data_IF_333605479472
#
_entry.id   IF_333605479472
#
_cell.length_a   1.000
_cell.length_b   1.000
_cell.length_c   1.000
_cell.angle_alpha   90.00
_cell.angle_beta   90.00
_cell.angle_gamma   90.00
#
_symmetry.space_group_name_H-M   'P 1'
#
loop_
_entity.id
_entity.type
_entity.pdbx_description
1 polymer ?
#
# COMPACT_ATOMS: atom_id res chain seq x y z
N UNK A 1 12.94 22.48 -51.08
CA UNK A 1 13.31 21.53 -51.66
C UNK A 1 12.99 20.72 -50.37
N UNK A 2 12.30 19.87 -50.68
CA UNK A 2 11.68 18.92 -49.57
C UNK A 2 11.59 17.36 -50.26
N UNK A 3 13.11 16.15 -50.23
CA UNK A 3 12.58 15.35 -50.92
C UNK A 3 12.14 14.32 -49.81
N UNK A 4 10.67 13.78 -50.08
CA UNK A 4 10.22 12.84 -49.31
C UNK A 4 10.51 11.47 -49.90
N UNK A 5 11.37 10.57 -48.91
CA UNK A 5 11.19 9.41 -49.14
C UNK A 5 10.53 8.29 -48.14
N UNK A 6 9.68 7.90 -49.16
CA UNK A 6 8.32 6.76 -48.57
C UNK A 6 9.37 5.72 -48.58
N UNK A 7 10.14 4.93 -47.69
CA UNK A 7 9.89 3.72 -47.40
C UNK A 7 9.25 2.28 -46.89
N UNK A 8 8.33 1.95 -47.78
CA UNK A 8 7.12 1.05 -48.04
C UNK A 8 8.69 -0.26 -47.44
N UNK A 9 7.89 -0.40 -46.03
CA UNK A 9 8.06 -1.40 -45.52
C UNK A 9 6.74 -2.95 -45.70
N UNK A 10 7.42 -3.73 -46.38
CA UNK A 10 6.93 -4.69 -46.71
C UNK A 10 6.95 -5.85 -45.41
N UNK A 11 5.74 -5.84 -45.14
CA UNK A 11 5.33 -6.60 -44.46
C UNK A 11 5.05 -8.20 -44.90
N UNK A 12 6.42 -9.10 -44.54
CA UNK A 12 6.41 -10.43 -45.00
C UNK A 12 5.18 -11.05 -44.45
N UNK A 13 4.46 -11.82 -44.91
CA UNK A 13 2.98 -12.84 -44.58
C UNK A 13 2.97 -14.15 -43.62
N UNK A 14 4.78 -14.01 -42.78
CA UNK A 14 5.31 -14.59 -41.91
C UNK A 14 3.87 -15.48 -40.96
N UNK A 15 3.57 -16.43 -41.74
CA UNK A 15 2.41 -16.92 -40.92
C UNK A 15 2.55 -17.38 -39.28
N UNK A 16 1.96 -16.43 -38.44
CA UNK A 16 2.47 -16.48 -36.75
C UNK A 16 1.71 -17.85 -36.23
N UNK A 17 2.44 -18.76 -35.96
CA UNK A 17 1.96 -19.94 -35.37
C UNK A 17 1.74 -19.90 -33.88
N UNK A 18 0.53 -19.88 -33.78
CA UNK A 18 0.13 -19.52 -32.01
C UNK A 18 0.95 -20.08 -31.48
N UNK A 19 1.61 -19.48 -30.16
CA UNK A 19 2.25 -20.33 -28.97
C UNK A 19 1.31 -20.39 -28.16
N UNK A 20 1.63 -21.24 -27.13
CA UNK A 20 0.99 -22.39 -26.74
C UNK A 20 0.05 -21.27 -25.17
N UNK A 21 -0.69 -20.25 -25.38
CA UNK A 21 -1.06 -19.53 -24.36
C UNK A 21 -2.30 -18.09 -24.67
N UNK A 22 -2.01 -17.73 -26.36
CA UNK A 22 -3.10 -16.74 -26.41
C UNK A 22 -5.12 -17.21 -26.41
N UNK A 23 -5.49 -17.61 -25.48
CA UNK A 23 -6.62 -17.76 -25.36
C UNK A 23 -7.19 -16.29 -26.21
N UNK A 24 -7.00 -15.11 -25.10
CA UNK A 24 -7.22 -13.95 -25.53
C UNK A 24 -7.08 -13.60 -27.08
N UNK A 25 -6.12 -13.89 -27.86
CA UNK A 25 -6.52 -13.81 -29.44
C UNK A 25 -8.08 -14.51 -30.22
N UNK A 26 -8.60 -15.75 -30.11
CA UNK A 26 -9.32 -16.11 -29.85
C UNK A 26 -10.75 -15.57 -29.72
N UNK A 27 -10.75 -14.77 -28.49
CA UNK A 27 -12.10 -13.69 -27.97
C UNK A 27 -11.96 -12.26 -28.35
N UNK A 28 -10.33 -12.08 -29.11
CA UNK A 28 -10.75 -10.65 -29.67
C UNK A 28 -10.86 -11.14 -31.51
N UNK A 29 -10.92 -12.02 -31.87
CA UNK A 29 -10.97 -12.41 -33.26
C UNK A 29 -12.97 -13.00 -33.15
N UNK A 30 -13.17 -12.84 -32.06
CA UNK A 30 -14.60 -13.35 -31.87
C UNK A 30 -15.56 -12.04 -31.67
N UNK A 31 -15.05 -11.21 -30.94
CA UNK A 31 -15.23 -9.52 -30.51
C UNK A 31 -14.88 -8.95 -31.72
N UNK A 32 -14.22 -9.08 -32.94
CA UNK A 32 -13.77 -8.24 -34.34
C UNK A 32 -14.92 -9.05 -34.88
N UNK A 33 -15.63 -10.02 -34.82
CA UNK A 33 -16.55 -10.50 -35.74
C UNK A 33 -16.13 -11.31 -36.55
N UNK A 34 -14.66 -11.32 -36.78
CA UNK A 34 -13.81 -12.55 -37.42
C UNK A 34 -14.25 -13.82 -37.76
N UNK A 35 -15.01 -14.20 -36.52
CA UNK A 35 -15.06 -15.72 -36.27
C UNK A 35 -16.59 -15.92 -35.44
N UNK A 36 -17.43 -16.85 -36.11
CA UNK A 36 -18.29 -17.04 -34.85
C UNK A 36 -18.38 -18.61 -34.11
N UNK A 37 -19.25 -18.46 -33.22
CA UNK A 37 -19.18 -20.13 -32.72
C UNK A 37 -19.90 -21.10 -33.41
N UNK A 38 -19.55 -21.93 -33.86
CA UNK A 38 -20.68 -22.87 -34.76
C UNK A 38 -21.43 -24.01 -33.78
N UNK A 39 -22.61 -23.89 -33.46
CA UNK A 39 -23.60 -24.24 -33.46
C UNK A 39 -23.34 -25.54 -33.78
N UNK A 40 -23.33 -26.50 -33.25
CA UNK A 40 -23.34 -28.31 -33.31
C UNK A 40 -24.03 -29.20 -33.21
N UNK A 41 -25.46 -29.70 -34.01
CA UNK A 41 -26.62 -30.88 -33.65
C UNK A 41 -25.79 -32.12 -32.86
N UNK A 42 -24.61 -32.02 -32.77
CA UNK A 42 -23.40 -33.64 -32.60
C UNK A 42 -22.59 -32.53 -31.50
N UNK A 43 -23.42 -31.96 -30.35
CA UNK A 43 -21.95 -31.46 -28.78
C UNK A 43 -22.07 -32.72 -28.43
N UNK A 44 -20.74 -33.43 -28.59
CA UNK A 44 -20.52 -34.59 -27.14
C UNK A 44 -20.31 -33.29 -26.01
N UNK A 45 -21.30 -34.17 -25.40
CA UNK A 45 -21.70 -33.68 -23.77
C UNK A 45 -20.50 -33.80 -22.97
N UNK A 46 -20.03 -33.47 -21.67
CA UNK A 46 -19.15 -33.94 -20.73
C UNK A 46 -20.39 -34.45 -20.01
N UNK A 47 -19.75 -35.26 -18.90
CA UNK A 47 -20.41 -36.32 -17.89
C UNK A 47 -21.77 -35.61 -17.20
N UNK A 48 -21.41 -34.28 -17.08
CA UNK A 48 -22.51 -33.26 -16.38
C UNK A 48 -23.30 -32.22 -17.68
N UNK A 49 -23.35 -33.16 -18.64
CA UNK A 49 -24.36 -31.87 -19.82
C UNK A 49 -23.59 -30.78 -20.26
N UNK A 50 -22.54 -30.46 -20.38
CA UNK A 50 -22.04 -29.17 -21.16
C UNK A 50 -21.36 -29.75 -22.38
N UNK A 51 -21.17 -28.67 -23.43
CA UNK A 51 -20.54 -28.57 -24.63
C UNK A 51 -19.17 -28.76 -24.31
N UNK A 52 -18.37 -29.90 -23.99
CA UNK A 52 -17.00 -29.68 -23.74
C UNK A 52 -15.97 -29.43 -24.46
N UNK A 53 -16.53 -28.78 -25.72
CA UNK A 53 -15.56 -27.94 -27.01
C UNK A 53 -16.32 -27.25 -27.82
N UNK A 54 -15.97 -26.14 -28.01
CA UNK A 54 -16.45 -24.96 -28.99
C UNK A 54 -15.34 -24.79 -30.18
N UNK A 55 -16.24 -25.13 -31.41
CA UNK A 55 -15.67 -25.03 -32.83
C UNK A 55 -16.21 -23.88 -32.93
N UNK A 56 -15.22 -23.12 -33.99
CA UNK A 56 -15.50 -21.98 -35.02
C UNK A 56 -15.44 -22.35 -36.33
N UNK A 57 -16.34 -20.49 -37.25
CA UNK A 57 -16.62 -20.59 -38.56
C UNK A 57 -15.94 -19.78 -38.25
N UNK A 58 -15.04 -19.10 -40.01
CA UNK A 58 -14.79 -17.80 -40.04
C UNK A 58 -16.39 -16.80 -41.01
N UNK A 59 -16.35 -15.74 -41.34
CA UNK A 59 -17.54 -15.06 -41.52
C UNK A 59 -17.99 -15.56 -42.97
N UNK A 60 -17.21 -15.99 -43.39
CA UNK A 60 -16.98 -16.53 -44.55
C UNK A 60 -17.88 -18.10 -44.82
N UNK A 61 -18.22 -18.62 -43.84
CA UNK A 61 -18.26 -20.02 -43.68
C UNK A 61 -17.34 -21.15 -43.44
N UNK A 62 -16.23 -20.89 -43.98
CA UNK A 62 -14.97 -22.10 -43.70
C UNK A 62 -14.76 -22.31 -42.36
N UNK A 63 -14.60 -23.65 -41.91
CA UNK A 63 -13.78 -23.63 -40.47
C UNK A 63 -12.97 -23.78 -39.94
N UNK A 64 -12.67 -22.71 -39.02
CA UNK A 64 -11.83 -22.09 -38.16
C UNK A 64 -10.98 -23.27 -38.05
N UNK A 65 -8.89 -22.88 -37.76
CA UNK A 65 -8.48 -23.92 -38.04
C UNK A 65 -8.34 -24.72 -36.08
N UNK A 66 -8.56 -23.98 -35.22
CA UNK A 66 -8.36 -24.40 -33.97
C UNK A 66 -10.01 -24.60 -33.32
N UNK A 67 -9.90 -25.39 -32.13
CA UNK A 67 -11.30 -25.35 -31.34
C UNK A 67 -10.44 -24.85 -29.59
N UNK A 68 -11.46 -24.31 -28.95
CA UNK A 68 -11.40 -24.01 -27.51
C UNK A 68 -12.28 -25.13 -26.83
N UNK A 69 -11.33 -25.72 -25.49
CA UNK A 69 -11.63 -26.74 -24.78
C UNK A 69 -12.40 -25.77 -23.83
N UNK A 70 -13.51 -25.99 -23.43
CA UNK A 70 -14.38 -25.54 -22.70
C UNK A 70 -13.84 -25.61 -21.01
N UNK A 71 -13.18 -26.56 -21.08
CA UNK A 71 -12.83 -27.41 -19.44
C UNK A 71 -11.42 -26.86 -19.18
N UNK A 72 -10.32 -26.97 -20.18
CA UNK A 72 -8.93 -25.77 -19.94
C UNK A 72 -8.70 -25.02 -20.33
N UNK A 73 -9.91 -24.43 -21.23
CA UNK A 73 -9.22 -23.05 -22.44
C UNK A 73 -8.28 -23.57 -23.16
N UNK A 74 -7.56 -24.85 -23.48
CA UNK A 74 -6.62 -24.62 -24.67
C UNK A 74 -7.32 -24.34 -25.87
N UNK A 75 -6.56 -23.90 -26.93
CA UNK A 75 -6.50 -24.49 -28.06
C UNK A 75 -6.06 -25.35 -28.82
N UNK A 76 -6.68 -25.88 -29.48
CA UNK A 76 -6.94 -27.27 -30.30
C UNK A 76 -6.70 -26.93 -31.75
N UNK A 77 -5.58 -27.59 -32.29
CA UNK A 77 -5.79 -27.52 -33.86
C UNK A 77 -6.64 -28.90 -34.52
N UNK A 78 -7.20 -28.57 -35.08
CA UNK A 78 -8.23 -29.52 -36.08
C UNK A 78 -7.62 -30.13 -37.33
N UNK A 79 -7.04 -29.46 -38.08
CA UNK A 79 -6.41 -29.98 -39.09
C UNK A 79 -5.78 -31.05 -39.24
N UNK A 80 -4.57 -31.22 -37.84
CA UNK A 80 -3.73 -32.20 -37.64
C UNK A 80 -4.09 -33.46 -37.20
N UNK A 81 -5.93 -33.36 -36.82
CA UNK A 81 -6.37 -34.53 -36.04
C UNK A 81 -5.83 -35.60 -34.53
N UNK A 82 -4.11 -35.14 -34.30
CA UNK A 82 -3.56 -35.51 -33.14
C UNK A 82 -3.30 -35.05 -31.97
N UNK A 83 -3.39 -33.55 -31.71
CA UNK A 83 -3.95 -32.82 -31.25
C UNK A 83 -5.17 -32.64 -30.17
N UNK A 84 -6.14 -32.38 -31.16
CA UNK A 84 -7.19 -33.23 -31.14
C UNK A 84 -8.09 -34.73 -29.93
N UNK A 85 -7.05 -35.30 -31.05
CA UNK A 85 -7.66 -36.71 -30.28
C UNK A 85 -6.45 -37.62 -29.30
N UNK A 86 -5.89 -36.79 -28.93
CA UNK A 86 -4.49 -36.78 -27.82
C UNK A 86 -5.25 -36.02 -26.76
N UNK A 87 -6.16 -34.98 -26.89
CA UNK A 87 -6.64 -34.39 -25.66
C UNK A 87 -8.32 -35.27 -25.30
N UNK A 88 -8.46 -35.70 -26.18
CA UNK A 88 -10.00 -36.42 -26.01
C UNK A 88 -9.73 -37.65 -25.36
N UNK A 89 -8.58 -38.72 -25.89
CA UNK A 89 -8.18 -39.77 -25.10
C UNK A 89 -7.94 -39.82 -23.74
N UNK A 90 -7.01 -38.98 -23.51
CA UNK A 90 -5.83 -38.27 -22.28
C UNK A 90 -7.24 -37.79 -21.18
N UNK A 91 -8.56 -37.56 -21.53
CA UNK A 91 -9.56 -37.21 -20.21
C UNK A 91 -8.67 -35.27 -19.96
N UNK A 92 -8.99 -34.71 -21.23
CA UNK A 92 -8.72 -33.42 -20.44
C UNK A 92 -7.97 -32.95 -18.93
N UNK A 93 -6.72 -33.26 -18.93
CA UNK A 93 -6.07 -33.58 -17.72
C UNK A 93 -5.97 -32.51 -16.64
N UNK A 94 -5.89 -31.33 -17.28
CA UNK A 94 -6.18 -30.19 -16.78
C UNK A 94 -7.13 -29.72 -15.49
N UNK A 95 -8.29 -30.99 -15.99
CA UNK A 95 -9.45 -30.87 -14.83
C UNK A 95 -8.69 -31.06 -13.57
N UNK A 96 -7.56 -32.14 -13.36
CA UNK A 96 -7.23 -32.73 -12.66
C UNK A 96 -5.40 -31.80 -12.62
N UNK A 97 -5.66 -30.61 -12.18
CA UNK A 97 -4.46 -29.26 -11.82
C UNK A 97 -5.13 -29.38 -10.23
N UNK A 98 -4.76 -30.41 -9.56
CA UNK A 98 -4.74 -30.65 -8.12
C UNK A 98 -3.93 -29.17 -7.65
N UNK A 99 -4.93 -28.33 -7.74
CA UNK A 99 -4.77 -26.38 -7.12
C UNK A 99 -4.57 -27.07 -5.88
N UNK A 100 -3.68 -26.68 -5.28
CA UNK A 100 -3.17 -27.00 -3.53
C UNK A 100 -4.39 -26.01 -3.34
N UNK A 101 -5.40 -26.11 -2.90
CA UNK A 101 -6.14 -24.99 -1.99
C UNK A 101 -5.68 -24.83 -0.66
N UNK A 102 -4.86 -25.12 -0.41
CA UNK A 102 -3.97 -24.78 0.84
C UNK A 102 -3.33 -23.46 0.86
N UNK A 103 -2.42 -23.60 -0.92
CA UNK A 103 -1.89 -22.52 -1.05
C UNK A 103 -2.98 -21.38 -1.41
N UNK A 104 -3.98 -21.53 -2.36
CA UNK A 104 -4.68 -20.53 -2.64
C UNK A 104 -5.22 -19.77 -1.33
N UNK A 105 -5.83 -20.50 -0.40
CA UNK A 105 -6.24 -19.91 0.65
C UNK A 105 -4.78 -19.36 1.60
N UNK A 106 -4.14 -19.89 1.68
CA UNK A 106 -2.79 -18.78 2.38
C UNK A 106 -2.40 -17.40 1.35
N UNK A 107 -2.27 -17.64 0.38
CA UNK A 107 -2.30 -16.09 -0.84
C UNK A 107 -3.19 -15.27 -0.56
N UNK A 108 -4.62 -15.92 -0.71
CA UNK A 108 -5.38 -15.26 -1.11
C UNK A 108 -5.78 -14.17 1.00
N UNK A 109 -5.46 -15.16 1.90
CA UNK A 109 -5.40 -14.64 3.27
C UNK A 109 -4.42 -13.31 3.25
N UNK A 110 -3.07 -13.24 2.14
CA UNK A 110 -2.44 -12.53 2.35
C UNK A 110 -2.85 -11.34 1.65
N UNK A 111 -2.76 -11.75 0.65
CA UNK A 111 -3.52 -10.60 -0.42
C UNK A 111 -4.54 -9.59 0.77
N UNK A 112 -5.58 -10.54 1.00
CA UNK A 112 -6.55 -9.57 2.10
C UNK A 112 -6.34 -8.33 3.16
N UNK A 113 -5.12 -9.74 3.78
CA UNK A 113 -4.67 -8.98 4.71
C UNK A 113 -3.95 -7.56 4.37
N UNK A 114 -3.00 -7.41 3.29
CA UNK A 114 -2.45 -6.81 2.75
C UNK A 114 -3.29 -5.31 2.04
N UNK A 115 -4.64 -5.68 1.45
CA UNK A 115 -5.36 -5.24 0.90
C UNK A 115 -6.22 -3.87 2.43
N UNK A 116 -6.47 -4.36 3.41
CA UNK A 116 -7.04 -4.06 4.68
C UNK A 116 -5.83 -2.85 5.00
N UNK A 117 -4.87 -3.32 5.46
CA UNK A 117 -3.98 -2.54 5.86
C UNK A 117 -3.06 -1.26 4.89
N UNK A 118 -3.45 -1.55 3.58
CA UNK A 118 -2.76 -0.68 2.54
C UNK A 118 -4.27 0.26 2.25
N UNK A 119 -5.18 -0.11 2.32
CA UNK A 119 -6.47 0.75 2.25
C UNK A 119 -7.50 1.04 3.32
N UNK A 120 -6.76 1.05 4.58
CA UNK A 120 -7.07 1.38 5.67
C UNK A 120 -8.61 0.36 6.18
N UNK A 121 -8.79 -0.16 5.79
CA UNK A 121 -10.34 -0.75 6.04
C UNK A 121 -10.73 -1.60 6.58
N UNK A 122 -12.03 -1.34 7.35
CA UNK A 122 -11.83 -2.43 8.77
C UNK A 122 -12.21 -4.02 8.20
N UNK A 123 -11.09 -4.53 9.09
CA UNK A 123 -11.70 -6.43 8.87
C UNK A 123 -12.76 -6.86 8.54
N UNK A 124 -13.62 -5.85 9.27
CA UNK A 124 -15.63 -6.26 9.04
C UNK A 124 -15.85 -6.84 7.56
N UNK A 125 -15.06 -5.94 6.61
CA UNK A 125 -15.75 -6.06 5.21
C UNK A 125 -15.43 -7.58 4.66
N UNK A 126 -14.61 -8.30 5.33
CA UNK A 126 -14.12 -9.41 4.94
C UNK A 126 -15.36 -10.51 5.41
N UNK A 127 -16.13 -10.05 6.29
CA UNK A 127 -17.12 -10.83 6.18
C UNK A 127 -18.55 -10.27 5.45
N UNK A 128 -18.28 -9.30 4.96
CA UNK A 128 -19.55 -8.43 4.20
C UNK A 128 -20.04 -9.68 3.08
N UNK A 129 -21.02 -9.59 2.56
CA UNK A 129 -22.07 -10.43 1.38
C UNK A 129 -20.90 -9.46 0.13
N UNK A 130 -21.04 -8.34 0.09
CA UNK A 130 -20.80 -7.83 -1.25
C UNK A 130 -19.28 -7.89 -1.45
N UNK A 131 -18.45 -7.87 -0.31
CA UNK A 131 -17.10 -8.05 -0.65
C UNK A 131 -16.85 -9.49 -1.19
N UNK A 132 -17.47 -10.88 -0.11
CA UNK A 132 -17.39 -12.21 -0.35
C UNK A 132 -17.45 -12.49 -2.27
N UNK A 133 -18.85 -11.54 -2.91
CA UNK A 133 -19.51 -11.91 -3.66
C UNK A 133 -18.79 -11.62 -4.44
N UNK A 134 -17.87 -10.59 -4.58
CA UNK A 134 -16.52 -10.03 -5.07
C UNK A 134 -15.70 -10.53 -5.70
N UNK A 135 -15.33 -11.65 -4.17
CA UNK A 135 -13.90 -12.59 -4.54
C UNK A 135 -14.48 -13.66 -5.02
N UNK A 136 -15.60 -14.19 -5.10
CA UNK A 136 -16.35 -15.33 -5.97
C UNK A 136 -16.33 -15.17 -6.84
N UNK A 137 -17.01 -14.05 -7.34
CA UNK A 137 -16.79 -13.88 -8.79
C UNK A 137 -15.47 -13.17 -9.64
N UNK A 138 -14.58 -12.66 -8.51
CA UNK A 138 -12.86 -12.85 -9.68
C UNK A 138 -12.79 -14.09 -9.31
N UNK A 139 -12.65 -14.93 -8.67
CA UNK A 139 -12.39 -16.76 -8.85
C UNK A 139 -12.67 -16.97 -10.09
N UNK A 140 -14.26 -16.90 -10.19
CA UNK A 140 -14.85 -17.59 -11.25
C UNK A 140 -14.42 -17.25 -12.40
N UNK A 141 -14.20 -15.81 -13.14
CA UNK A 141 -13.93 -15.07 -13.51
C UNK A 141 -12.29 -16.05 -14.16
N UNK A 142 -11.59 -16.10 -12.96
CA UNK A 142 -10.02 -16.44 -13.48
C UNK A 142 -10.55 -18.05 -13.57
N UNK A 143 -10.98 -19.05 -13.09
CA UNK A 143 -10.97 -20.25 -13.49
C UNK A 143 -12.48 -20.93 -13.61
N UNK A 144 -13.07 -20.69 -14.38
CA UNK A 144 -15.11 -21.60 -14.27
C UNK A 144 -14.79 -22.92 -13.66
N UNK A 145 -14.02 -23.30 -13.56
CA UNK A 145 -14.06 -24.85 -13.08
C UNK A 145 -14.12 -24.92 -11.21
N UNK A 146 -13.27 -23.59 -10.91
CA UNK A 146 -13.30 -23.75 -9.31
C UNK A 146 -14.71 -23.50 -8.24
N UNK A 147 -15.17 -25.03 -8.01
CA UNK A 147 -16.08 -24.43 -6.92
C UNK A 147 -16.21 -23.66 -5.90
N UNK A 148 -16.49 -22.21 -6.19
CA UNK A 148 -16.48 -20.70 -5.27
C UNK A 148 -17.11 -20.89 -3.97
N UNK A 149 -17.79 -21.93 -4.39
CA UNK A 149 -18.76 -22.19 -2.49
C UNK A 149 -18.37 -23.46 -1.84
N UNK A 150 -17.14 -24.17 -2.23
CA UNK A 150 -16.25 -24.68 -1.93
C UNK A 150 -15.53 -24.14 -1.15
N UNK A 151 -14.85 -22.38 -1.34
CA UNK A 151 -13.97 -22.11 -1.14
C UNK A 151 -14.37 -21.44 0.09
N UNK A 152 -13.68 -21.87 1.80
CA UNK A 152 -13.99 -20.71 2.90
C UNK A 152 -13.28 -20.33 2.77
N UNK A 153 -13.88 -18.82 2.54
CA UNK A 153 -13.24 -17.46 2.64
C UNK A 153 -12.87 -16.88 4.48
N UNK A 154 -11.62 -16.38 4.46
CA UNK A 154 -11.17 -15.93 5.87
C UNK A 154 -12.45 -15.14 6.60
N UNK A 155 -12.18 -15.35 7.80
CA UNK A 155 -13.24 -14.37 8.28
C UNK A 155 -11.97 -13.77 8.92
N UNK A 156 -13.15 -12.50 9.75
CA UNK A 156 -12.16 -11.11 10.39
C UNK A 156 -11.28 -11.70 11.41
N UNK A 157 -11.75 -12.51 12.29
CA UNK A 157 -10.56 -12.91 12.99
C UNK A 157 -8.96 -13.76 12.39
N UNK A 158 -9.48 -14.37 11.34
CA UNK A 158 -8.30 -15.15 10.63
C UNK A 158 -7.10 -14.10 10.31
N UNK A 159 -7.72 -13.11 9.31
CA UNK A 159 -6.95 -11.99 9.11
C UNK A 159 -6.77 -11.17 9.81
N UNK A 160 -6.99 -10.86 11.18
CA UNK A 160 -6.61 -10.13 12.21
C UNK A 160 -5.66 -10.74 12.47
N UNK A 161 -5.95 -12.37 13.12
CA UNK A 161 -5.08 -13.01 13.38
C UNK A 161 -3.01 -12.89 12.86
N UNK A 162 -3.97 -13.03 11.66
CA UNK A 162 -2.70 -12.97 10.30
C UNK A 162 -1.59 -11.53 10.12
N UNK A 163 -2.05 -10.61 10.20
CA UNK A 163 -2.15 -9.42 10.64
C UNK A 163 -1.02 -8.99 11.76
N UNK A 164 -1.21 -9.41 12.94
CA UNK A 164 -1.02 -9.15 13.84
C UNK A 164 0.18 -9.79 14.25
N UNK A 165 0.56 -11.30 13.75
CA UNK A 165 1.44 -12.27 13.78
C UNK A 165 2.50 -11.55 12.65
N UNK A 166 2.31 -10.60 11.61
CA UNK A 166 3.13 -10.34 10.71
C UNK A 166 3.62 -8.77 11.46
N UNK A 167 2.85 -8.31 12.28
CA UNK A 167 3.14 -6.80 12.61
C UNK A 167 4.08 -7.60 14.13
N UNK A 168 4.38 -8.90 14.68
CA UNK A 168 5.43 -9.33 15.43
C UNK A 168 6.41 -9.86 15.09
N UNK A 169 5.98 -10.48 13.83
CA UNK A 169 7.33 -10.53 13.32
C UNK A 169 7.98 -9.90 12.39
N UNK A 170 8.04 -8.46 11.88
CA UNK A 170 8.20 -6.92 12.03
C UNK A 170 8.59 -6.18 13.23
N UNK A 171 8.04 -6.44 14.08
CA UNK A 171 8.83 -5.89 15.44
C UNK A 171 10.11 -6.54 15.54
N UNK A 172 9.75 -7.50 16.02
CA UNK A 172 11.77 -8.75 15.82
C UNK A 172 12.31 -8.29 14.74
N UNK A 173 11.91 -8.01 13.80
CA UNK A 173 13.15 -7.69 12.80
C UNK A 173 13.33 -6.19 12.60
N UNK A 174 12.60 -5.32 13.53
CA UNK A 174 12.75 -3.90 13.89
C UNK A 174 14.13 -4.12 15.10
N UNK A 175 13.60 -4.84 15.81
CA UNK A 175 14.26 -5.26 17.13
C UNK A 175 15.63 -5.31 17.36
N UNK A 176 15.87 -6.36 16.10
CA UNK A 176 17.54 -7.19 15.56
C UNK A 176 18.18 -5.45 14.72
N UNK A 177 17.78 -5.01 14.40
CA UNK A 177 18.07 -4.15 13.97
C UNK A 177 18.23 -2.95 14.98
N UNK A 178 17.91 -2.69 15.69
CA UNK A 178 18.09 -1.44 16.65
C UNK A 178 18.89 -1.70 17.95
N UNK A 179 18.27 -2.95 17.96
CA UNK A 179 19.35 -3.63 19.51
C UNK A 179 21.12 -3.16 19.35
N UNK A 180 21.53 -3.71 19.08
CA UNK A 180 22.92 -3.26 18.89
C UNK A 180 23.42 -1.93 19.15
N UNK A 181 22.75 -0.99 18.34
CA UNK A 181 22.94 0.43 18.24
C UNK A 181 22.08 1.32 19.63
N UNK A 182 20.95 0.57 20.39
CA UNK A 182 20.95 1.14 21.89
C UNK A 182 21.84 0.75 22.85
N UNK A 183 22.23 -0.42 22.71
CA UNK A 183 23.38 -1.02 23.55
C UNK A 183 24.59 -0.60 23.83
N UNK A 184 25.09 0.24 22.13
CA UNK A 184 26.20 0.84 22.36
C UNK A 184 26.45 2.44 22.60
N UNK A 185 24.94 2.42 22.55
CA UNK A 185 24.57 4.25 22.79
C UNK A 185 24.77 4.59 21.80
N UNK A 186 24.84 4.37 20.38
CA UNK A 186 24.71 5.30 18.78
C UNK A 186 23.47 5.55 18.69
N UNK A 187 22.40 4.94 19.33
CA UNK A 187 20.80 5.51 18.83
C UNK A 187 21.03 6.34 19.48
N UNK A 188 19.72 7.37 18.14
CA UNK A 188 18.93 8.50 18.96
C UNK A 188 17.67 8.20 18.63
N UNK A 189 16.83 8.82 19.65
CA UNK A 189 15.36 8.65 19.67
C UNK A 189 14.93 9.95 19.66
N UNK A 190 14.38 10.20 18.16
CA UNK A 190 13.53 11.18 17.62
C UNK A 190 12.18 10.75 17.92
N UNK A 191 11.61 12.28 18.60
CA UNK A 191 9.99 12.15 19.30
C UNK A 191 9.50 13.17 19.03
N UNK A 192 8.30 13.10 18.32
CA UNK A 192 7.51 14.23 17.62
C UNK A 192 5.96 14.33 18.14
N UNK A 193 5.50 15.13 18.62
CA UNK A 193 3.77 15.14 18.91
C UNK A 193 3.17 15.73 17.34
N UNK A 194 2.17 14.70 17.28
CA UNK A 194 1.13 15.33 16.15
C UNK A 194 -0.30 15.12 17.17
N UNK A 195 -1.34 16.05 16.32
CA UNK A 195 -2.49 15.97 16.39
C UNK A 195 -3.24 15.62 15.17
N UNK A 196 -3.89 14.42 15.11
CA UNK A 196 -5.50 13.98 14.31
C UNK A 196 -6.34 13.79 14.94
N UNK A 197 -7.28 12.93 15.49
CA UNK A 197 -8.49 12.88 16.18
C UNK A 197 -8.18 13.05 17.51
N UNK A 198 -6.55 12.52 18.05
CA UNK A 198 -6.39 12.55 19.00
C UNK A 198 -4.69 12.86 18.92
N UNK A 199 -4.45 13.54 19.96
CA UNK A 199 -2.91 13.64 20.06
C UNK A 199 -2.33 12.36 20.29
N UNK A 200 -0.64 11.88 19.31
CA UNK A 200 -0.17 10.97 19.55
C UNK A 200 1.15 11.45 19.66
N UNK A 201 2.00 10.90 19.97
CA UNK A 201 3.38 10.74 20.14
C UNK A 201 3.94 9.53 19.15
N UNK A 202 4.38 10.34 18.25
CA UNK A 202 5.38 9.73 16.95
C UNK A 202 7.25 9.15 18.04
N UNK A 203 7.68 8.42 17.70
CA UNK A 203 8.89 7.91 18.19
C UNK A 203 9.80 7.12 17.35
N UNK A 204 10.79 7.59 16.86
CA UNK A 204 11.69 6.96 15.75
C UNK A 204 12.96 7.15 16.48
N UNK A 205 13.68 5.65 16.19
CA UNK A 205 15.12 5.24 16.23
C UNK A 205 16.18 5.87 14.97
N UNK A 206 17.00 6.60 14.97
CA UNK A 206 18.03 6.74 14.20
C UNK A 206 19.50 6.11 14.30
N UNK A 207 20.17 5.52 13.58
CA UNK A 207 21.52 4.77 13.86
C UNK A 207 22.41 5.41 12.70
N UNK A 208 23.74 5.83 12.59
CA UNK A 208 24.77 5.09 11.42
C UNK A 208 24.86 3.66 11.57
N UNK A 209 24.70 3.50 10.18
CA UNK A 209 25.62 1.70 10.01
C UNK A 209 26.31 2.22 8.50
N UNK A 210 27.39 0.78 8.85
CA UNK A 210 28.48 0.85 7.47
C UNK A 210 27.48 0.25 6.08
N UNK A 211 27.34 -0.15 4.69
CA UNK A 211 26.54 -0.30 4.17
C UNK A 211 27.62 -1.64 3.77
N UNK A 212 27.90 -2.62 2.54
CA UNK A 212 28.28 -3.24 2.41
C UNK A 212 30.34 -3.11 1.30
N UNK A 213 29.96 -1.58 1.43
CA UNK A 213 31.23 -0.67 0.98
C UNK A 213 31.88 -0.01 1.74
N UNK A 214 31.20 -0.03 3.38
CA UNK A 214 32.06 0.91 4.52
C UNK A 214 31.71 2.34 4.46
N UNK A 215 30.18 2.71 3.60
CA UNK A 215 30.17 3.92 3.27
C UNK A 215 28.87 4.35 4.85
N UNK A 216 28.88 5.39 5.23
CA UNK A 216 27.92 5.42 6.61
C UNK A 216 26.65 5.97 5.78
N UNK A 217 25.40 5.04 6.53
CA UNK A 217 24.31 5.41 5.83
C UNK A 217 23.39 5.86 7.29
N UNK A 218 22.69 6.36 6.79
CA UNK A 218 21.35 6.81 8.16
C UNK A 218 20.30 5.92 8.20
N UNK A 219 20.17 4.92 9.34
CA UNK A 219 18.97 4.11 9.21
C UNK A 219 18.08 5.12 10.23
N UNK A 220 16.50 4.63 9.88
CA UNK A 220 15.37 5.46 10.72
C UNK A 220 14.75 4.93 10.54
N UNK A 221 14.91 3.78 12.15
CA UNK A 221 13.51 2.72 12.28
C UNK A 221 12.11 3.01 13.18
N UNK A 222 11.07 2.79 13.03
CA UNK A 222 9.83 3.58 13.50
C UNK A 222 10.03 2.39 15.37
N UNK A 223 10.12 3.27 16.14
CA UNK A 223 9.69 2.90 17.59
C UNK A 223 8.32 2.65 18.47
N UNK A 224 7.92 3.69 18.21
CA UNK A 224 6.44 4.00 18.43
C UNK A 224 5.16 4.96 17.71
N UNK A 225 4.36 4.88 18.03
CA UNK A 225 2.62 5.36 17.83
C UNK A 225 2.00 5.02 18.97
N UNK A 226 1.90 6.18 19.76
CA UNK A 226 1.40 6.02 21.05
C UNK A 226 0.28 7.31 20.95
N UNK A 227 -1.30 6.68 20.97
CA UNK A 227 -2.02 8.08 21.42
C UNK A 227 -1.84 8.10 22.85
N UNK A 228 -1.77 10.13 23.15
CA UNK A 228 -2.02 10.26 24.22
C UNK A 228 -3.56 10.63 24.60
N UNK A 229 -3.86 9.86 25.24
CA UNK A 229 -5.42 10.02 25.91
C UNK A 229 -5.48 11.09 27.39
N UNK A 230 -4.17 10.64 28.17
CA UNK A 230 -4.23 10.75 29.66
C UNK A 230 -3.43 12.67 28.86
N UNK A 231 -3.15 13.18 30.37
CA UNK A 231 -2.51 14.64 30.43
C UNK A 231 -0.82 14.09 29.94
N UNK A 232 -0.52 14.90 29.10
CA UNK A 232 0.71 15.19 28.64
C UNK A 232 1.98 15.54 29.93
N UNK A 233 1.98 15.00 30.98
CA UNK A 233 3.19 15.82 32.05
C UNK A 233 4.49 14.46 31.05
N UNK A 234 5.77 15.30 31.47
CA UNK A 234 6.61 14.74 31.70
C UNK A 234 7.12 13.67 32.15
N UNK A 235 6.55 12.96 33.28
CA UNK A 235 6.79 11.89 33.92
C UNK A 235 5.75 10.68 32.81
N UNK A 236 4.74 11.17 32.58
CA UNK A 236 3.57 10.15 31.66
C UNK A 236 4.10 9.87 30.42
N UNK A 237 4.90 10.51 29.37
CA UNK A 237 5.88 10.87 28.56
C UNK A 237 7.03 9.65 28.63
N UNK A 238 7.75 10.01 29.20
CA UNK A 238 8.90 8.60 30.29
C UNK A 238 7.83 7.54 30.15
N UNK A 239 7.55 7.81 30.92
CA UNK A 239 6.67 5.92 31.40
C UNK A 239 6.13 5.42 30.01
N UNK A 240 5.53 6.04 29.19
CA UNK A 240 4.81 5.44 27.80
C UNK A 240 6.10 5.06 27.30
N UNK A 241 7.42 6.01 26.85
CA UNK A 241 8.50 5.26 26.33
C UNK A 241 9.30 4.58 26.82
N UNK A 242 9.00 4.26 28.38
CA UNK A 242 9.87 2.91 28.94
C UNK A 242 9.26 1.35 28.61
N UNK A 243 7.39 2.16 28.43
CA UNK A 243 6.70 0.76 28.05
C UNK A 243 6.34 0.40 26.69
N UNK A 244 6.37 1.59 25.65
CA UNK A 244 7.12 1.19 24.32
C UNK A 244 8.55 0.26 24.00
N UNK A 245 9.63 0.62 24.96
CA UNK A 245 10.68 -0.02 24.76
C UNK A 245 11.06 -1.41 25.45
N UNK A 246 9.74 -1.67 26.51
CA UNK A 246 9.34 -2.84 26.80
C UNK A 246 8.94 -3.95 25.54
N UNK A 247 8.65 -3.48 24.68
CA UNK A 247 8.20 -4.24 23.30
C UNK A 247 9.00 -4.90 22.77
N UNK A 248 10.38 -4.27 22.58
CA UNK A 248 11.52 -4.70 22.54
C UNK A 248 12.74 -5.13 23.63
N UNK A 249 11.76 -5.61 24.46
CA UNK A 249 12.86 -6.36 25.77
C UNK A 249 14.05 -5.01 25.72
N UNK A 250 14.46 -3.63 25.97
CA UNK A 250 14.88 -2.84 26.63
C UNK A 250 14.28 -2.50 27.62
N UNK A 251 15.40 -2.56 28.87
CA UNK A 251 15.36 -2.03 30.57
C UNK A 251 15.22 -0.65 30.19
N UNK A 252 14.37 0.36 31.08
CA UNK A 252 14.67 1.67 31.64
C UNK A 252 15.76 2.51 31.48
N UNK A 253 16.64 1.59 31.66
CA UNK A 253 18.21 2.33 31.91
C UNK A 253 18.47 2.30 30.18
N UNK A 254 18.15 1.32 29.61
CA UNK A 254 18.68 1.36 28.48
C UNK A 254 18.10 2.51 27.07
N UNK A 255 16.88 2.75 27.40
CA UNK A 255 15.80 3.87 26.93
C UNK A 255 16.17 4.98 27.54
N UNK A 256 16.61 4.96 28.69
CA UNK A 256 16.85 6.22 29.31
C UNK A 256 18.48 7.04 29.41
N UNK A 257 19.18 6.14 28.42
CA UNK A 257 20.78 6.33 27.75
C UNK A 257 20.60 6.88 26.29
N UNK A 258 19.41 6.95 25.76
CA UNK A 258 19.39 6.94 24.26
C UNK A 258 19.30 8.51 24.75
N UNK A 259 20.16 8.92 22.88
CA UNK A 259 19.89 10.42 22.57
C UNK A 259 19.09 10.96 22.56
N UNK A 260 18.33 11.57 23.05
CA UNK A 260 16.80 12.23 22.42
C UNK A 260 16.84 13.67 21.63
N UNK A 261 15.94 13.74 20.73
CA UNK A 261 16.18 14.85 19.92
C UNK A 261 13.93 15.11 20.27
N UNK A 262 13.85 16.23 20.82
CA UNK A 262 11.92 16.25 21.52
C UNK A 262 12.38 17.68 20.25
N UNK A 263 10.53 17.98 19.69
CA UNK A 263 9.98 19.23 19.56
C UNK A 263 10.13 20.21 20.68
N UNK A 264 9.62 21.76 20.47
CA UNK A 264 10.19 22.72 21.62
C UNK A 264 8.67 22.70 22.54
N UNK A 265 8.05 21.84 22.62
CA UNK A 265 7.10 21.41 23.47
C UNK A 265 7.16 21.47 24.60
N UNK A 266 6.89 22.49 25.73
CA UNK A 266 7.30 22.37 26.93
C UNK A 266 7.40 21.09 28.13
N UNK A 267 6.29 20.63 27.49
CA UNK A 267 5.96 18.58 28.30
C UNK A 267 7.06 17.81 27.88
N UNK A 268 7.32 17.47 26.77
CA UNK A 268 8.50 16.63 26.31
C UNK A 268 9.60 17.15 26.51
N UNK A 269 9.75 18.45 25.84
CA UNK A 269 10.93 19.26 26.06
C UNK A 269 11.38 18.89 27.82
N UNK A 270 10.60 18.87 28.63
CA UNK A 270 10.65 18.87 29.82
C UNK A 270 11.29 17.67 30.38
N UNK A 271 10.68 16.21 29.67
CA UNK A 271 10.84 14.68 29.68
C UNK A 271 12.58 14.88 29.33
N UNK A 272 12.61 15.45 28.26
CA UNK A 272 14.41 15.13 27.67
C UNK A 272 15.01 15.89 28.42
N UNK A 273 15.10 16.26 28.96
CA UNK A 273 15.68 17.03 30.30
C UNK A 273 16.23 16.85 31.21
N UNK A 274 14.99 15.86 31.89
CA UNK A 274 14.78 16.02 33.12
C UNK A 274 15.24 14.18 33.60
N UNK A 275 14.63 13.19 32.15
CA UNK A 275 15.30 11.97 32.62
C UNK A 275 16.21 11.30 31.49
N UNK A 276 16.83 12.42 30.44
CA UNK A 276 17.67 11.24 29.43
C UNK A 276 19.16 12.57 29.31
N UNK A 277 19.78 11.66 29.32
CA UNK A 277 21.63 11.97 29.68
C UNK A 277 21.86 13.11 28.37
N UNK A 278 21.42 12.65 27.46
CA UNK A 278 21.96 13.72 26.12
C UNK A 278 20.51 14.40 25.61
N UNK A 279 20.33 15.41 25.93
CA UNK A 279 18.84 15.87 24.77
C UNK A 279 19.12 17.16 23.77
N UNK A 280 18.41 16.95 23.34
CA UNK A 280 18.51 18.42 22.07
C UNK A 280 17.04 18.80 21.87
N UNK A 281 17.38 19.66 21.30
CA UNK A 281 16.16 20.42 20.45
C UNK A 281 16.00 20.22 18.84
N UNK A 282 14.82 20.01 18.45
CA UNK A 282 14.56 19.76 17.17
C UNK A 282 15.60 21.16 16.55
N UNK A 283 16.19 21.06 15.14
CA UNK A 283 16.67 21.75 14.64
C UNK A 283 15.55 22.88 14.07
N UNK A 284 14.56 22.47 13.23
CA UNK A 284 13.39 22.62 12.71
C UNK A 284 12.69 23.67 13.57
N UNK A 285 12.71 23.17 14.65
CA UNK A 285 11.58 24.23 15.75
C UNK A 285 12.66 25.11 16.37
N UNK A 286 13.87 25.07 16.03
CA UNK A 286 14.91 25.95 16.86
C UNK A 286 14.36 26.98 15.87
N UNK A 287 15.14 26.80 14.29
CA UNK A 287 14.82 27.82 13.44
C UNK A 287 13.67 28.41 13.10
N UNK A 288 12.48 27.58 13.39
CA UNK A 288 10.88 28.35 13.22
C UNK A 288 11.13 29.78 14.95
N UNK A 289 11.06 29.11 15.92
CA UNK A 289 11.49 30.29 16.99
C UNK A 289 12.06 30.91 16.67
N UNK A 290 13.57 31.08 16.27
CA UNK A 290 14.03 32.07 15.73
C UNK A 290 14.06 32.77 15.15
N UNK A 291 12.93 32.68 13.80
CA UNK A 291 12.75 33.25 12.82
C UNK A 291 10.98 33.85 13.87
N UNK A 292 10.53 33.37 14.15
CA UNK A 292 9.45 33.98 15.03
C UNK A 292 9.97 35.15 15.98
N UNK A 293 10.98 34.99 16.46
CA UNK A 293 11.51 36.14 17.45
C UNK A 293 12.24 37.36 16.67
N UNK A 294 12.60 36.85 15.11
CA UNK A 294 13.34 37.39 14.81
C UNK A 294 12.40 38.82 14.22
N UNK A 295 11.02 38.43 14.12
CA UNK A 295 10.03 39.49 13.41
C UNK A 295 9.00 39.93 14.30
N UNK A 296 9.31 39.18 15.45
CA UNK A 296 9.05 39.80 16.91
C UNK A 296 9.98 39.60 18.28
N UNK A 297 10.93 40.36 17.91
CA UNK A 297 11.78 40.38 19.37
C UNK A 297 10.88 40.44 20.59
N UNK A 298 12.35 40.31 21.24
CA UNK A 298 11.77 40.59 22.99
C UNK A 298 12.05 41.70 23.81
N UNK A 299 11.17 41.99 24.08
CA UNK A 299 11.54 43.49 24.81
C UNK A 299 12.35 44.22 25.58
N UNK A 300 13.94 43.62 26.13
CA UNK A 300 15.04 43.30 26.46
C UNK A 300 15.97 43.05 25.28
N UNK A 301 15.60 42.99 23.94
CA UNK A 301 15.99 42.78 22.92
C UNK A 301 16.21 44.00 21.95
N UNK A 302 15.15 44.87 22.18
CA UNK A 302 14.74 45.75 21.07
C UNK A 302 16.07 46.79 21.51
N UNK A 303 16.47 47.18 22.52
CA UNK A 303 17.73 47.85 22.94
C UNK A 303 18.71 47.82 21.41
N UNK A 304 19.11 46.64 20.88
CA UNK A 304 20.09 45.92 19.89
C UNK A 304 19.94 46.28 19.02
N UNK A 305 18.26 47.19 18.51
CA UNK A 305 17.72 47.63 16.88
C UNK A 305 18.05 48.73 16.63
N UNK A 306 18.27 49.44 15.65
CA UNK A 306 18.17 51.05 15.22
C UNK A 306 16.47 51.10 15.44
N UNK A 307 16.39 52.23 15.17
CA UNK A 307 14.59 52.55 15.14
C UNK A 307 14.14 52.05 13.91
N UNK A 308 14.91 52.57 12.60
CA UNK A 308 14.47 51.87 11.33
C UNK A 308 14.32 50.10 11.20
N UNK A 309 15.68 49.54 11.96
CA UNK A 309 15.14 47.98 11.58
C UNK A 309 13.95 47.37 12.35
N UNK A 310 13.77 48.11 12.86
CA UNK A 310 12.54 47.98 14.09
C UNK A 310 11.13 48.57 13.61
N UNK A 311 11.13 49.52 12.62
CA UNK A 311 10.34 50.22 11.79
C UNK A 311 10.00 49.13 10.61
N UNK A 312 11.29 48.32 10.04
CA UNK A 312 11.27 47.23 8.91
C UNK A 312 10.18 45.89 9.22
N UNK A 313 10.83 45.54 10.60
CA UNK A 313 9.59 44.19 11.41
C UNK A 313 8.90 44.08 11.74
N UNK A 314 8.32 45.24 11.99
CA UNK A 314 7.00 46.19 12.18
C UNK A 314 6.20 45.98 10.82
N UNK A 315 6.92 46.48 9.34
CA UNK A 315 6.15 46.17 8.67
C UNK A 315 6.02 45.05 7.93
N UNK A 316 7.16 44.19 8.35
CA UNK A 316 6.98 42.69 7.64
C UNK A 316 6.20 41.81 8.32
N UNK A 317 6.04 42.20 9.88
CA UNK A 317 5.03 41.56 10.68
C UNK A 317 3.36 42.10 10.30
N UNK A 318 3.39 43.03 10.34
CA UNK A 318 2.01 43.88 9.86
C UNK A 318 1.42 42.85 8.44
N UNK A 319 2.01 42.28 7.20
CA UNK A 319 2.31 42.49 6.12
C UNK A 319 1.60 40.81 6.44
N UNK A 320 2.64 39.89 7.41
CA UNK A 320 2.35 38.76 7.40
C UNK A 320 1.22 38.27 8.27
N UNK A 321 0.73 39.43 8.79
CA UNK A 321 -0.90 39.43 9.76
C UNK A 321 -2.13 39.18 8.77
N UNK A 322 -1.63 40.29 7.51
CA UNK A 322 -2.68 40.57 6.74
C UNK A 322 -2.54 39.52 5.70
N UNK A 323 -1.58 38.88 5.30
CA UNK A 323 -1.48 37.54 4.15
C UNK A 323 -1.90 36.19 5.40
N UNK A 324 -1.62 36.38 6.48
CA UNK A 324 -2.73 34.78 7.48
C UNK A 324 -3.84 35.23 7.54
N UNK A 325 -4.70 36.37 7.65
CA UNK A 325 -5.86 36.77 7.67
C UNK A 325 -6.59 36.22 6.21
N UNK A 326 -5.93 36.77 4.75
CA UNK A 326 -6.29 36.67 4.09
C UNK A 326 -6.32 35.37 3.71
N UNK A 327 -5.17 34.24 3.99
CA UNK A 327 -5.26 32.77 4.04
C UNK A 327 -6.36 32.16 4.49
N UNK A 328 -6.81 32.87 6.02
CA UNK A 328 -7.78 32.20 6.37
C UNK A 328 -9.02 32.37 5.79
N UNK A 329 -9.48 33.93 5.39
CA UNK A 329 -10.90 33.93 4.58
C UNK A 329 -10.42 33.16 2.90
N UNK A 330 -9.53 32.70 2.49
CA UNK A 330 -9.62 31.76 1.37
C UNK A 330 -9.91 30.22 1.59
N UNK A 331 -9.62 29.72 2.81
CA UNK A 331 -9.53 28.70 3.36
C UNK A 331 -11.21 28.22 3.88
N UNK A 332 -11.94 29.43 4.55
CA UNK A 332 -13.26 29.36 4.75
C UNK A 332 -14.37 29.30 3.57
N UNK A 333 -13.86 29.77 2.81
CA UNK A 333 -14.75 29.86 1.59
C UNK A 333 -14.75 29.16 0.64
N UNK A 334 -13.25 28.03 0.83
CA UNK A 334 -13.24 26.39 -0.05
C UNK A 334 -14.08 25.76 0.92
N UNK A 335 -14.26 25.82 2.41
CA UNK A 335 -14.89 25.24 3.39
C UNK A 335 -16.59 25.25 2.92
N UNK A 336 -16.90 27.00 3.10
CA UNK A 336 -18.26 27.14 2.30
C UNK A 336 -18.87 26.80 1.12
N UNK A 337 -17.86 26.12 0.07
CA UNK A 337 -18.27 25.71 -1.31
C UNK A 337 -18.54 23.86 -1.03
N UNK A 338 -17.30 23.15 -0.39
CA UNK A 338 -17.03 21.78 0.37
C UNK A 338 -18.47 21.23 1.41
N UNK A 339 -19.33 22.11 2.28
CA UNK A 339 -19.74 21.83 2.75
C UNK A 339 -21.42 21.17 2.09
N UNK A 340 -21.52 22.38 1.11
CA UNK A 340 -22.85 21.62 0.09
C UNK A 340 -22.67 20.45 -0.69
N UNK A 341 -21.63 19.91 -0.52
CA UNK A 341 -21.03 18.67 -1.96
C UNK A 341 -21.03 17.21 -1.03
N UNK A 342 -21.39 17.33 0.52
CA UNK A 342 -21.16 15.83 1.27
C UNK A 342 -22.51 15.75 1.60
N UNK A 343 -23.53 16.48 1.63
CA UNK A 343 -25.26 15.93 1.89
C UNK A 343 -25.77 14.83 0.97
N UNK A 344 -25.11 14.82 0.04
CA UNK A 344 -25.78 14.03 -0.89
C UNK A 344 -24.86 12.45 -1.32
N UNK A 345 -24.99 11.63 -0.76
CA UNK A 345 -24.75 9.90 -1.22
C UNK A 345 -24.73 9.00 -0.57
N UNK A 346 -25.39 8.77 0.75
CA UNK A 346 -25.88 7.71 1.34
C UNK A 346 -26.68 7.94 1.67
N UNK A 347 -27.62 6.60 0.27
CA UNK A 347 -28.47 6.22 0.70
C UNK A 347 -28.25 4.75 0.33
#
# INVERSE_FOLDING_TARGET
MCDDKEDSIMIDDAKIKPRKRDHYWLDELTDAGEITPKKTKTSKYDTDGRQAITQYNYINGAQFEYAKCNHCFALLALPAGGHWTRHQKKACLNGKNNIDMSLVKNTMQDAIAEFCVKSGSSFRMTESSAFRDLLKTCMLAMNQTVNADAISLPCRQTIRNLVETKCDQNLQHIKDIITPHVKNGSATLSLDFGLHIVNFLAGFISFIELNDQGVPILRVEPFCFLPMYAVKTAENIKEELVRAGGVFDFSEDEILALNVITDGAANISSMGKRYFKNWALCGCHAIQKMSERLLNPKISLLEKYSEYELSELRRCSTLLEKCYKLALLVNKKKVGKYVDTVETHFF
#
